data_IF_055469737383
#
_entry.id   IF_055469737383
#
_cell.length_a   1.000
_cell.length_b   1.000
_cell.length_c   1.000
_cell.angle_alpha   90.00
_cell.angle_beta   90.00
_cell.angle_gamma   90.00
#
_symmetry.space_group_name_H-M   'P 1'
#
loop_
_entity.id
_entity.type
_entity.pdbx_description
1 polymer ?
#
# COMPACT_ATOMS: atom_id res chain seq x y z
N UNK A 1 -16.31 -12.50 -2.17
CA UNK A 1 -16.82 -13.67 -2.07
C UNK A 1 -16.37 -14.38 -3.45
N UNK A 2 -15.49 -13.63 -4.28
CA UNK A 2 -14.90 -14.59 -5.45
C UNK A 2 -13.30 -13.92 -5.68
N UNK A 3 -12.63 -13.38 -4.74
CA UNK A 3 -11.31 -13.35 -4.78
C UNK A 3 -10.56 -12.94 -5.92
N UNK A 4 -11.24 -11.84 -6.32
CA UNK A 4 -10.59 -10.93 -8.04
C UNK A 4 -10.93 -11.52 -9.04
N UNK A 5 -11.48 -13.26 -9.28
CA UNK A 5 -11.66 -14.22 -10.08
C UNK A 5 -13.22 -13.84 -11.03
N UNK A 6 -13.73 -13.21 -10.69
CA UNK A 6 -15.15 -12.80 -11.49
C UNK A 6 -15.31 -10.92 -11.67
N UNK A 7 -14.86 -10.66 -13.02
CA UNK A 7 -14.90 -9.37 -13.56
C UNK A 7 -16.51 -8.64 -13.22
N UNK A 8 -16.26 -7.21 -12.75
CA UNK A 8 -17.24 -6.65 -12.65
C UNK A 8 -17.73 -5.76 -13.97
N UNK A 9 -16.85 -5.39 -14.42
CA UNK A 9 -17.11 -4.61 -15.78
C UNK A 9 -16.97 -3.04 -15.10
N UNK A 10 -16.55 -2.84 -13.71
CA UNK A 10 -16.49 -1.37 -13.19
C UNK A 10 -14.96 -0.54 -13.17
N UNK A 11 -14.71 0.39 -13.52
CA UNK A 11 -13.32 1.18 -13.44
C UNK A 11 -12.99 1.33 -12.21
N UNK A 12 -11.70 1.32 -11.86
CA UNK A 12 -11.07 1.10 -10.61
C UNK A 12 -11.60 2.78 -9.68
N UNK A 13 -11.27 3.72 -10.61
CA UNK A 13 -11.03 4.96 -9.90
C UNK A 13 -12.61 5.51 -10.03
N UNK A 14 -13.72 5.18 -10.64
CA UNK A 14 -14.87 5.58 -10.51
C UNK A 14 -15.45 4.54 -9.40
N UNK A 15 -14.96 3.24 -9.11
CA UNK A 15 -15.77 2.72 -8.08
C UNK A 15 -15.26 3.34 -6.66
N UNK A 16 -13.88 3.50 -6.85
CA UNK A 16 -13.23 3.97 -5.48
C UNK A 16 -14.07 5.39 -5.41
N UNK A 17 -14.94 6.32 -6.28
CA UNK A 17 -15.29 7.55 -5.73
C UNK A 17 -16.49 7.39 -5.23
N UNK A 18 -17.43 6.07 -5.73
CA UNK A 18 -18.38 5.50 -5.51
C UNK A 18 -18.82 5.06 -3.72
N UNK A 19 -17.45 4.10 -3.80
CA UNK A 19 -17.36 3.65 -2.33
C UNK A 19 -17.44 5.09 -1.21
N UNK A 20 -16.44 5.95 -1.46
CA UNK A 20 -16.57 7.25 -0.72
C UNK A 20 -17.77 7.90 -0.76
N UNK A 21 -18.64 8.11 -1.52
CA UNK A 21 -19.71 8.74 -1.62
C UNK A 21 -20.67 7.95 -0.66
N UNK A 22 -20.86 6.58 -0.80
CA UNK A 22 -21.33 5.42 0.29
C UNK A 22 -20.91 5.48 1.69
N UNK A 23 -19.73 6.09 2.13
CA UNK A 23 -19.23 6.76 3.14
C UNK A 23 -17.84 5.64 3.66
N UNK A 24 -17.65 4.87 2.16
CA UNK A 24 -16.16 4.39 2.89
C UNK A 24 -15.34 5.27 3.47
N UNK A 25 -14.68 5.11 4.70
CA UNK A 25 -13.44 6.03 5.29
C UNK A 25 -11.61 5.41 4.71
N UNK A 26 -11.58 4.86 4.02
CA UNK A 26 -10.07 4.17 3.70
C UNK A 26 -10.54 3.18 2.60
N UNK A 27 -10.07 3.42 1.57
CA UNK A 27 -9.47 2.19 0.37
C UNK A 27 -8.39 1.52 0.90
N UNK A 28 -8.46 0.16 0.61
CA UNK A 28 -7.40 -0.82 0.03
C UNK A 28 -7.32 -1.40 -1.45
N UNK A 29 -6.26 -1.16 -1.72
CA UNK A 29 -6.19 -0.36 -3.34
C UNK A 29 -5.42 -2.25 -3.32
N UNK A 30 -5.55 -3.09 -3.88
CA UNK A 30 -4.67 -4.28 -4.60
C UNK A 30 -4.50 -4.15 -5.47
N UNK A 31 -3.28 -4.51 -6.28
CA UNK A 31 -3.19 -4.53 -7.64
C UNK A 31 -3.34 -5.88 -7.84
N UNK A 32 -3.99 -6.25 -8.64
CA UNK A 32 -4.24 -8.13 -9.21
C UNK A 32 -2.87 -8.69 -9.75
N UNK A 33 -2.51 -7.71 -11.12
CA UNK A 33 -1.38 -7.85 -11.97
C UNK A 33 -0.02 -7.68 -11.33
N UNK A 34 0.22 -7.17 -9.83
CA UNK A 34 1.58 -7.39 -9.30
C UNK A 34 1.40 -8.16 -7.89
N UNK A 35 0.53 -8.57 -7.63
CA UNK A 35 -0.22 -9.46 -6.23
C UNK A 35 1.23 -10.62 -6.63
N UNK A 36 1.82 -11.08 -5.40
CA UNK A 36 2.86 -12.10 -5.47
C UNK A 36 4.46 -11.66 -6.51
N UNK A 37 4.60 -10.53 -7.52
CA UNK A 37 5.04 -10.62 -8.19
C UNK A 37 6.98 -10.17 -7.73
N UNK A 38 6.80 -8.95 -6.17
CA UNK A 38 7.88 -8.34 -6.00
C UNK A 38 8.23 -7.64 -6.67
N UNK A 39 7.74 -7.03 -7.83
CA UNK A 39 8.51 -6.08 -8.86
C UNK A 39 7.99 -4.46 -8.61
N UNK A 40 7.57 -4.23 -7.47
CA UNK A 40 6.84 -3.04 -6.95
C UNK A 40 5.06 -2.83 -6.81
N UNK A 41 4.65 -1.76 -6.34
CA UNK A 41 3.21 -1.46 -6.44
C UNK A 41 3.10 -1.11 -7.95
N UNK A 42 1.37 -0.72 -8.41
CA UNK A 42 1.02 -0.49 -9.29
C UNK A 42 0.73 1.17 -9.02
N UNK A 43 2.27 1.33 -9.20
CA UNK A 43 2.05 3.41 -8.73
C UNK A 43 1.04 4.28 -9.68
N UNK A 44 0.80 4.03 -11.14
CA UNK A 44 -0.25 4.85 -11.74
C UNK A 44 -1.47 4.63 -11.22
N UNK A 45 -2.18 3.60 -11.15
CA UNK A 45 -3.30 2.85 -10.40
C UNK A 45 -2.90 3.75 -9.01
N UNK A 46 -2.59 3.40 -8.48
CA UNK A 46 -2.56 3.75 -6.70
C UNK A 46 -2.30 5.37 -7.01
N UNK A 47 -1.73 6.06 -8.27
CA UNK A 47 -2.19 7.74 -7.74
C UNK A 47 -3.38 8.12 -8.89
N UNK A 48 -3.89 7.46 -9.73
CA UNK A 48 -5.11 7.57 -10.08
C UNK A 48 -6.27 7.88 -8.95
N UNK A 49 -6.11 6.40 -7.98
CA UNK A 49 -6.90 6.33 -7.33
C UNK A 49 -6.82 7.58 -5.90
N UNK A 50 -5.44 7.27 -5.92
CA UNK A 50 -5.31 8.59 -4.31
C UNK A 50 -5.88 10.05 -4.50
N UNK A 51 -5.53 10.39 -6.40
CA UNK A 51 -5.93 11.66 -6.54
C UNK A 51 -7.30 11.74 -6.48
N UNK A 52 -8.42 10.96 -7.14
CA UNK A 52 -9.26 10.82 -6.94
C UNK A 52 -10.37 10.98 -6.03
N UNK A 53 -9.86 10.62 -4.49
CA UNK A 53 -10.90 10.38 -3.62
C UNK A 53 -10.17 11.29 -2.09
N UNK A 54 -10.95 11.97 -1.35
CA UNK A 54 -10.42 12.21 -0.61
C UNK A 54 -9.70 11.72 1.16
N UNK A 55 -9.81 10.45 1.25
CA UNK A 55 -10.25 9.50 1.41
C UNK A 55 -8.45 8.46 1.78
N UNK A 56 -8.06 8.24 2.99
CA UNK A 56 -6.48 7.39 2.76
C UNK A 56 -6.71 6.29 1.51
N UNK A 57 -5.96 6.02 0.99
CA UNK A 57 -5.33 5.05 0.31
C UNK A 57 -4.12 4.13 0.57
N UNK A 58 -4.42 2.79 0.91
CA UNK A 58 -3.62 1.61 0.84
C UNK A 58 -2.99 1.11 -0.21
N UNK A 59 -1.77 1.20 -0.64
CA UNK A 59 -1.52 0.57 -1.80
C UNK A 59 -1.19 -0.76 -1.42
N UNK A 60 -1.44 -1.56 -2.23
CA UNK A 60 -1.80 -3.38 -1.30
C UNK A 60 -0.77 -4.37 -3.36
N UNK A 61 -0.23 -4.99 -2.84
CA UNK A 61 0.25 -6.13 -4.23
C UNK A 61 1.44 -5.52 -4.37
N UNK A 62 2.62 -6.40 -4.69
CA UNK A 62 3.44 -6.22 -5.57
C UNK A 62 4.85 -5.92 -4.68
N UNK A 63 5.04 -5.39 -2.75
CA UNK A 63 5.91 -4.92 -2.63
C UNK A 63 7.56 -6.41 -2.60
N UNK A 64 8.56 -5.41 -3.02
CA UNK A 64 9.27 -6.59 -2.96
C UNK A 64 10.90 -6.32 -2.40
N UNK A 65 11.03 -4.96 -2.07
CA UNK A 65 11.89 -3.85 -1.10
C UNK A 65 11.37 -2.47 -0.64
N UNK A 66 12.15 -1.70 0.03
CA UNK A 66 12.15 -0.92 1.06
C UNK A 66 11.71 0.16 -0.10
N UNK A 67 12.41 0.67 -1.35
CA UNK A 67 12.23 1.50 -2.48
C UNK A 67 10.94 1.46 -2.97
N UNK A 68 10.04 -0.13 -3.37
CA UNK A 68 9.16 -0.06 -3.74
C UNK A 68 8.02 0.56 -2.70
N UNK A 69 8.52 0.65 -1.13
CA UNK A 69 7.44 1.19 -0.45
C UNK A 69 7.29 2.84 -0.70
N UNK A 70 9.06 3.43 -0.70
CA UNK A 70 9.45 4.08 -0.63
C UNK A 70 8.39 5.34 -2.08
N UNK A 71 8.32 4.06 -3.21
CA UNK A 71 7.87 5.07 -4.56
C UNK A 71 6.14 4.58 -4.39
N UNK A 72 5.87 3.91 -3.64
CA UNK A 72 4.27 3.99 -3.38
C UNK A 72 3.44 5.31 -2.56
N UNK A 73 4.73 5.38 -1.44
CA UNK A 73 4.29 7.20 -0.77
C UNK A 73 4.51 8.49 -1.65
N UNK A 74 5.86 8.18 -2.45
CA UNK A 74 6.38 9.71 -3.20
C UNK A 74 5.75 9.26 -4.55
N UNK A 75 5.22 8.63 -5.22
CA UNK A 75 4.84 8.44 -6.61
C UNK A 75 3.83 8.57 -6.70
N UNK A 76 3.24 7.53 -5.85
CA UNK A 76 1.48 6.65 -5.60
C UNK A 76 1.08 7.24 -5.15
N UNK A 77 1.52 8.28 -4.18
CA UNK A 77 0.51 9.19 -3.46
C UNK A 77 -0.49 8.52 -2.31
N UNK A 78 0.31 7.24 -2.29
CA UNK A 78 -0.52 6.22 -0.79
C UNK A 78 -0.43 6.32 0.76
N UNK A 79 -1.47 6.70 1.30
CA UNK A 79 -1.91 7.22 2.83
C UNK A 79 -0.97 6.07 3.54
N UNK A 80 -1.12 4.34 3.34
CA UNK A 80 -0.19 3.64 4.11
C UNK A 80 0.11 2.40 2.77
N UNK A 81 1.00 1.80 2.96
CA UNK A 81 1.50 0.31 2.09
C UNK A 81 1.63 -1.11 3.01
N UNK A 82 0.89 -2.04 2.39
CA UNK A 82 0.68 -3.54 2.54
C UNK A 82 1.80 -3.89 2.23
N UNK A 83 1.94 -4.92 3.00
CA UNK A 83 3.42 -5.54 2.89
C UNK A 83 3.24 -7.25 3.29
N UNK A 84 2.81 -8.09 2.37
CA UNK A 84 2.99 -9.54 3.17
C UNK A 84 4.41 -10.55 2.66
N UNK A 85 4.79 -10.66 1.78
CA UNK A 85 5.48 -12.04 0.96
C UNK A 85 6.56 -12.12 1.41
N UNK A 86 7.52 -10.57 1.68
CA UNK A 86 8.87 -10.66 2.25
C UNK A 86 8.46 -10.50 3.83
N UNK A 87 8.15 -10.08 4.64
CA UNK A 87 7.64 -10.19 5.93
C UNK A 87 7.46 -11.79 5.79
N UNK A 88 6.66 -12.40 5.45
CA UNK A 88 6.48 -13.80 5.83
C UNK A 88 7.64 -14.86 5.31
N UNK A 89 8.36 -14.52 4.78
CA UNK A 89 9.58 -15.28 4.26
C UNK A 89 10.55 -14.91 4.53
N UNK A 90 10.94 -14.11 5.40
CA UNK A 90 11.85 -13.05 6.57
C UNK A 90 12.70 -12.87 5.53
N UNK A 91 12.32 -12.22 4.40
CA UNK A 91 13.39 -11.61 3.53
C UNK A 91 13.76 -10.17 4.38
N UNK A 92 12.97 -9.41 5.07
CA UNK A 92 13.33 -7.88 5.88
C UNK A 92 12.00 -8.27 7.01
N UNK A 93 12.29 -7.33 7.82
CA UNK A 93 11.68 -6.65 8.77
C UNK A 93 10.90 -5.75 8.70
N UNK A 94 9.70 -5.43 9.68
CA UNK A 94 9.21 -3.90 9.80
C UNK A 94 10.11 -2.97 10.17
N UNK A 95 11.23 -3.21 11.12
CA UNK A 95 12.04 -2.27 11.55
C UNK A 95 13.11 -1.89 10.52
N UNK A 96 13.38 -2.63 9.47
CA UNK A 96 14.51 -2.49 8.25
C UNK A 96 13.59 -1.47 7.64
N UNK A 97 12.37 -2.09 6.75
CA UNK A 97 11.48 -1.11 5.95
C UNK A 97 11.79 0.63 6.42
N UNK A 98 11.15 0.01 7.87
CA UNK A 98 11.22 1.30 8.26
C UNK A 98 12.82 2.68 8.65
N UNK A 99 13.20 1.89 8.77
CA UNK A 99 14.98 2.26 8.63
C UNK A 99 15.28 2.38 7.38
N UNK A 100 14.78 2.00 6.43
CA UNK A 100 15.37 2.87 4.88
C UNK A 100 14.09 3.63 4.59
N UNK A 101 13.50 3.82 4.99
CA UNK A 101 12.37 4.77 4.40
C UNK A 101 12.75 6.03 5.38
N UNK A 102 13.07 6.03 6.69
CA UNK A 102 13.55 7.18 7.26
C UNK A 102 14.49 7.57 6.57
N UNK A 103 15.80 6.43 6.53
CA UNK A 103 16.98 7.09 5.97
C UNK A 103 16.44 8.29 4.73
N UNK A 104 15.55 7.90 4.23
CA UNK A 104 15.40 8.58 2.34
C UNK A 104 14.38 9.57 2.96
N UNK A 105 14.30 9.91 3.98
CA UNK A 105 12.96 11.26 4.82
C UNK A 105 12.20 11.12 4.32
N UNK A 106 11.44 9.82 3.96
CA UNK A 106 9.94 9.62 4.34
C UNK A 106 8.99 9.71 5.54
N UNK A 107 8.25 10.11 5.86
CA UNK A 107 7.40 10.24 7.30
C UNK A 107 7.08 9.42 7.69
N UNK A 108 7.60 8.06 8.16
CA UNK A 108 7.11 6.96 9.14
C UNK A 108 6.64 7.37 10.49
N UNK A 109 5.82 6.10 11.03
CA UNK A 109 5.68 5.98 12.38
C UNK A 109 7.19 5.32 12.83
N UNK A 110 7.76 5.92 14.00
CA UNK A 110 8.94 5.86 14.78
C UNK A 110 8.88 3.97 15.11
N UNK A 111 9.93 3.41 14.92
CA UNK A 111 9.98 2.30 15.88
C UNK A 111 10.07 1.90 17.04
N UNK A 112 9.14 1.72 17.87
CA UNK A 112 9.74 1.84 19.24
C UNK A 112 10.86 1.26 20.07
N UNK A 113 11.48 2.09 20.50
CA UNK A 113 12.50 1.70 21.31
C UNK A 113 12.52 -0.06 22.05
N UNK A 114 13.40 -0.88 22.26
CA UNK A 114 12.96 -1.92 22.46
C UNK A 114 13.18 -2.08 24.17
N UNK A 115 11.91 -2.89 24.59
CA UNK A 115 11.73 -2.46 25.70
C UNK A 115 10.40 -1.77 25.95
N UNK A 116 10.25 -1.18 25.23
CA UNK A 116 8.48 -0.83 25.18
C UNK A 116 7.42 -1.11 24.49
N UNK A 117 7.25 -2.48 24.33
CA UNK A 117 5.67 -3.08 23.65
C UNK A 117 4.71 -1.61 23.76
N UNK A 118 3.88 -1.30 22.56
CA UNK A 118 3.16 -0.71 22.55
C UNK A 118 1.85 -0.73 22.95
N UNK A 119 1.37 -0.28 24.59
CA UNK A 119 0.39 -0.99 25.31
C UNK A 119 -0.86 -0.43 24.59
#
# INVERSE_FOLDING_TARGET
THGGSKPTGLEAVAWARECRDRGAGEILLTSIDQDGARTGYALELTRAVSSAVPVPVIASGGAGSAEHLRDAFTEGGASAALVAGILHDGLTTVVELKTALTHWGVNVRPVPAPGKEAA
#
